data_IF_714760536082
#
_entry.id   IF_714760536082
#
_cell.length_a   1.000
_cell.length_b   1.000
_cell.length_c   1.000
_cell.angle_alpha   90.00
_cell.angle_beta   90.00
_cell.angle_gamma   90.00
#
_symmetry.space_group_name_H-M   'P 1'
#
loop_
_entity.id
_entity.type
_entity.pdbx_description
1 polymer ?
#
# COMPACT_ATOMS: atom_id res chain seq x y z
N UNK A 1 -30.68 7.59 -8.80
CA UNK A 1 -29.61 7.79 -9.43
C UNK A 1 -28.86 8.59 -10.52
N UNK A 2 -27.70 9.72 -10.58
CA UNK A 2 -27.96 10.50 -11.89
C UNK A 2 -28.75 10.58 -12.71
N UNK A 3 -28.51 9.49 -13.66
CA UNK A 3 -30.20 9.23 -14.86
C UNK A 3 -31.45 9.28 -14.45
N UNK A 4 -31.59 9.68 -13.20
CA UNK A 4 -33.50 9.89 -12.77
C UNK A 4 -33.05 11.67 -12.67
N UNK A 5 -32.09 12.51 -12.74
CA UNK A 5 -31.98 14.01 -12.27
C UNK A 5 -33.21 14.36 -13.21
N UNK A 6 -33.48 15.51 -12.88
CA UNK A 6 -34.74 16.08 -13.51
C UNK A 6 -34.64 17.53 -14.30
N UNK A 7 -32.88 17.73 -13.91
CA UNK A 7 -31.79 18.17 -14.70
C UNK A 7 -31.37 17.28 -15.88
N UNK A 8 -31.73 17.51 -17.34
CA UNK A 8 -31.07 16.77 -18.12
C UNK A 8 -29.14 17.32 -18.29
N UNK A 9 -28.45 16.58 -18.42
CA UNK A 9 -27.05 16.56 -18.55
C UNK A 9 -26.22 17.33 -17.22
N UNK A 10 -26.61 16.86 -16.01
CA UNK A 10 -26.36 17.13 -14.59
C UNK A 10 -24.77 17.28 -14.72
N UNK A 11 -24.28 18.43 -14.71
CA UNK A 11 -22.29 18.28 -14.23
C UNK A 11 -22.40 17.88 -13.24
N UNK A 12 -22.93 18.68 -12.67
CA UNK A 12 -22.82 19.18 -11.20
C UNK A 12 -23.11 17.79 -9.85
N UNK A 13 -22.26 16.83 -9.43
CA UNK A 13 -22.66 15.90 -8.97
C UNK A 13 -21.82 16.13 -7.59
N UNK A 14 -22.54 15.05 -6.61
CA UNK A 14 -21.16 15.05 -5.22
C UNK A 14 -21.66 13.30 -4.66
N UNK A 15 -20.46 13.01 -3.77
CA UNK A 15 -20.45 11.60 -3.51
C UNK A 15 -20.72 12.12 -1.90
N UNK A 16 -21.94 11.89 -1.28
CA UNK A 16 -22.43 12.03 0.11
C UNK A 16 -22.00 10.98 0.93
N UNK A 17 -22.53 9.68 0.44
CA UNK A 17 -22.71 8.63 0.91
C UNK A 17 -21.44 7.47 0.27
N UNK A 18 -20.87 6.08 0.86
CA UNK A 18 -19.95 5.41 -0.10
C UNK A 18 -19.56 4.34 1.08
N UNK A 19 -19.37 3.27 0.62
CA UNK A 19 -18.93 1.69 1.64
C UNK A 19 -18.21 1.20 0.82
N UNK A 20 -17.29 0.42 1.29
CA UNK A 20 -16.15 -1.04 0.68
C UNK A 20 -15.21 -0.21 0.16
N UNK A 21 -14.94 1.02 0.66
CA UNK A 21 -13.36 1.69 0.28
C UNK A 21 -12.12 1.43 1.51
N UNK A 22 -12.41 0.40 2.22
CA UNK A 22 -11.59 0.57 3.19
C UNK A 22 -11.33 1.78 3.93
N UNK A 23 -10.14 2.13 4.18
CA UNK A 23 -9.55 3.31 5.17
C UNK A 23 -9.14 4.64 4.63
N UNK A 24 -9.71 4.47 3.23
CA UNK A 24 -9.77 5.17 1.79
C UNK A 24 -10.80 6.38 1.89
N UNK A 25 -10.46 7.60 2.36
CA UNK A 25 -11.63 8.70 1.98
C UNK A 25 -11.29 9.36 1.35
N UNK A 26 -12.93 8.46 0.30
CA UNK A 26 -13.25 9.23 -1.52
C UNK A 26 -13.55 11.00 -0.83
N UNK A 27 -12.85 11.66 -1.89
CA UNK A 27 -13.62 12.98 -1.63
C UNK A 27 -15.32 12.99 -2.16
N UNK A 28 -15.96 13.85 -1.61
CA UNK A 28 -17.00 14.22 -2.00
C UNK A 28 -17.07 14.65 -3.66
N UNK A 29 -16.20 15.35 -3.80
CA UNK A 29 -16.21 16.01 -5.29
C UNK A 29 -15.32 15.31 -6.07
N UNK A 30 -15.02 13.64 -6.03
CA UNK A 30 -14.81 12.90 -7.13
C UNK A 30 -15.24 12.67 -7.94
N UNK A 31 -14.65 12.57 -9.43
CA UNK A 31 -15.00 12.21 -10.44
C UNK A 31 -15.34 10.82 -10.76
N UNK A 32 -16.20 10.06 -11.06
CA UNK A 32 -16.95 8.97 -11.21
C UNK A 32 -15.77 7.86 -11.80
N UNK A 33 -14.93 8.74 -12.44
CA UNK A 33 -13.63 8.14 -12.96
C UNK A 33 -12.96 7.61 -12.10
N UNK A 34 -12.76 8.35 -11.24
CA UNK A 34 -11.97 8.40 -10.07
C UNK A 34 -12.48 7.02 -9.02
N UNK A 35 -13.17 7.14 -8.62
CA UNK A 35 -14.33 6.29 -7.77
C UNK A 35 -14.22 5.25 -8.36
N UNK A 36 -14.22 5.26 -9.77
CA UNK A 36 -14.05 3.58 -10.08
C UNK A 36 -13.42 3.17 -10.07
N UNK A 37 -12.11 3.81 -10.59
CA UNK A 37 -10.62 3.55 -10.42
C UNK A 37 -10.09 2.90 -8.90
N UNK A 38 -10.34 3.44 -7.95
CA UNK A 38 -10.12 3.59 -6.55
C UNK A 38 -10.78 2.27 -6.41
N UNK A 39 -11.66 2.23 -6.59
CA UNK A 39 -12.74 0.55 -6.38
C UNK A 39 -12.24 -0.42 -6.99
N UNK A 40 -11.71 -0.28 -7.84
CA UNK A 40 -11.50 -1.13 -8.89
C UNK A 40 -9.71 -1.85 -8.32
N UNK A 41 -8.96 -0.63 -7.67
CA UNK A 41 -7.43 -0.84 -7.25
C UNK A 41 -8.01 -1.66 -6.02
N UNK A 42 -8.95 -1.58 -5.04
CA UNK A 42 -9.26 -1.88 -3.63
C UNK A 42 -10.13 -3.55 -3.81
N UNK A 43 -10.86 -3.55 -5.12
CA UNK A 43 -10.85 -5.13 -5.24
C UNK A 43 -10.15 -5.86 -5.84
N UNK A 44 -8.83 -5.57 -6.35
CA UNK A 44 -7.72 -6.27 -6.87
C UNK A 44 -6.76 -6.59 -5.68
N UNK A 45 -6.55 -5.40 -4.80
CA UNK A 45 -5.92 -5.79 -3.58
C UNK A 45 -6.71 -5.66 -2.34
N UNK A 46 -7.37 -6.52 -1.44
CA UNK A 46 -8.59 -6.26 -0.45
C UNK A 46 -7.52 -5.62 0.74
N UNK A 47 -6.15 -6.26 0.85
CA UNK A 47 -5.79 -6.41 2.22
C UNK A 47 -4.78 -5.07 2.54
N UNK A 48 -4.48 -4.34 0.55
CA UNK A 48 -3.68 -3.47 0.92
C UNK A 48 -4.07 -2.19 0.69
N UNK A 49 -5.43 -2.59 -1.03
CA UNK A 49 -5.42 -0.83 -1.52
C UNK A 49 -5.82 -0.30 -1.02
N UNK A 50 -6.60 0.61 0.14
CA UNK A 50 -6.93 1.43 0.66
C UNK A 50 -5.66 1.68 1.34
N UNK A 51 -4.77 1.27 1.96
CA UNK A 51 -3.76 1.81 2.58
C UNK A 51 -2.54 2.56 1.51
N UNK A 52 -2.32 1.78 1.06
CA UNK A 52 -1.24 2.30 -0.54
C UNK A 52 -2.18 3.58 -1.15
N UNK A 53 -3.20 3.45 -0.96
CA UNK A 53 -4.06 5.20 -1.98
C UNK A 53 -3.98 6.78 -0.36
N UNK A 54 -4.16 6.04 0.51
CA UNK A 54 -4.06 6.95 1.85
C UNK A 54 -2.65 7.24 1.94
N UNK A 55 -1.79 6.49 1.53
CA UNK A 55 -0.03 6.43 1.92
C UNK A 55 0.46 7.31 0.81
N UNK A 56 -0.31 7.41 -0.84
CA UNK A 56 0.11 8.30 -1.85
C UNK A 56 -1.14 9.55 -2.06
N UNK A 57 -1.46 9.69 -0.53
CA UNK A 57 -2.47 11.48 -1.03
C UNK A 57 -3.69 10.81 -2.04
N UNK A 58 -4.26 9.72 -2.55
CA UNK A 58 -4.97 9.48 -3.63
C UNK A 58 -4.33 9.01 -4.71
N UNK A 59 -2.87 9.22 -4.94
CA UNK A 59 -2.24 9.06 -6.59
C UNK A 59 -2.24 7.38 -6.91
N UNK A 60 -3.09 7.43 -7.76
CA UNK A 60 -3.94 5.70 -8.35
C UNK A 60 -2.64 5.53 -9.19
N UNK A 61 -1.53 6.63 -9.55
CA UNK A 61 -0.35 5.31 -10.66
C UNK A 61 1.00 5.40 -9.69
N UNK A 62 1.23 6.10 -8.35
CA UNK A 62 2.20 5.87 -7.53
C UNK A 62 1.49 4.88 -6.59
N UNK A 63 0.26 4.86 -6.57
CA UNK A 63 -0.12 3.68 -5.80
C UNK A 63 -0.08 2.21 -6.76
N UNK A 64 -0.58 2.29 -8.02
CA UNK A 64 -0.05 0.81 -8.29
C UNK A 64 0.73 0.70 -8.91
N UNK A 65 1.93 1.52 -8.87
CA UNK A 65 3.58 1.12 -8.96
C UNK A 65 4.13 0.81 -8.18
N UNK A 66 3.40 1.28 -6.93
CA UNK A 66 4.20 0.65 -6.24
C UNK A 66 3.73 -0.46 -5.60
N UNK A 67 2.70 -1.26 -5.38
CA UNK A 67 2.28 -2.61 -5.70
C UNK A 67 2.66 -3.55 -6.42
N UNK A 68 3.06 -3.19 -8.03
CA UNK A 68 3.25 -3.51 -9.19
C UNK A 68 4.53 -4.27 -9.53
N UNK A 69 5.33 -3.03 -8.83
CA UNK A 69 6.80 -3.08 -9.64
C UNK A 69 7.73 -3.16 -8.15
N UNK A 70 7.18 -2.54 -6.95
CA UNK A 70 8.36 -2.30 -5.69
C UNK A 70 7.42 -3.06 -4.83
N UNK A 71 6.79 -3.89 -4.58
CA UNK A 71 5.69 -4.59 -3.91
C UNK A 71 7.01 -5.81 -3.12
N UNK A 72 7.67 -5.89 -2.10
CA UNK A 72 8.47 -6.72 -1.83
C UNK A 72 7.70 -8.40 -1.18
N UNK A 73 6.51 -8.14 -0.71
CA UNK A 73 5.83 -9.13 0.25
C UNK A 73 4.98 -8.43 1.52
N UNK A 74 4.94 -9.40 2.32
CA UNK A 74 4.21 -9.59 3.66
C UNK A 74 4.61 -10.35 4.28
N UNK A 75 5.13 -9.63 5.34
CA UNK A 75 5.91 -10.16 6.21
C UNK A 75 4.86 -9.52 8.03
N UNK A 76 5.83 -11.18 8.64
CA UNK A 76 5.51 -10.81 10.39
C UNK A 76 6.08 -9.39 10.77
N UNK A 77 7.18 -9.14 10.41
CA UNK A 77 8.18 -7.95 10.92
C UNK A 77 8.95 -7.44 10.03
N UNK A 78 9.67 -6.21 10.22
CA UNK A 78 10.48 -6.00 9.55
C UNK A 78 11.80 -6.86 9.64
N UNK A 79 11.88 -7.30 10.78
CA UNK A 79 12.78 -8.19 10.67
C UNK A 79 13.20 -9.78 10.09
N UNK A 80 12.13 -9.93 10.00
CA UNK A 80 11.94 -10.67 8.99
C UNK A 80 12.22 -10.80 7.48
N UNK A 81 12.14 -9.50 6.94
CA UNK A 81 12.38 -9.00 5.50
C UNK A 81 13.79 -9.17 5.56
N UNK A 82 14.18 -8.36 6.45
CA UNK A 82 16.03 -7.92 6.80
C UNK A 82 16.71 -9.44 6.47
N UNK A 83 16.09 -10.40 7.13
CA UNK A 83 16.48 -11.87 7.28
C UNK A 83 16.70 -12.34 5.83
N UNK A 84 15.42 -12.75 5.56
CA UNK A 84 14.75 -13.01 3.87
C UNK A 84 15.94 -12.36 3.01
N UNK A 85 16.20 -11.03 2.76
CA UNK A 85 16.80 -10.16 1.83
C UNK A 85 18.32 -10.36 2.55
N UNK A 86 19.12 -10.69 3.31
CA UNK A 86 20.35 -10.75 3.72
C UNK A 86 20.98 -11.75 3.34
N UNK A 87 20.01 -13.27 3.83
CA UNK A 87 20.01 -14.36 3.31
C UNK A 87 20.04 -14.81 2.05
N UNK A 88 19.52 -14.00 0.97
CA UNK A 88 19.70 -14.20 -0.11
C UNK A 88 20.85 -13.45 -1.05
N UNK A 89 21.03 -12.11 -0.29
CA UNK A 89 22.08 -11.41 -1.07
C UNK A 89 23.56 -11.27 -0.74
N UNK A 90 23.13 -12.26 0.37
CA UNK A 90 25.04 -12.21 1.60
C UNK A 90 25.05 -13.82 1.45
N UNK A 91 26.20 -13.97 0.83
CA UNK A 91 26.92 -15.46 2.22
C UNK A 91 27.12 -15.60 3.54
N UNK A 92 26.08 -15.63 4.85
CA UNK A 92 26.84 -15.62 6.11
C UNK A 92 27.20 -16.65 6.39
N UNK A 93 28.45 -16.50 7.14
CA UNK A 93 29.24 -17.57 7.84
C UNK A 93 28.81 -18.20 9.39
N UNK A 94 28.63 -19.58 8.93
CA UNK A 94 27.92 -20.06 9.77
C UNK A 94 28.04 -19.83 11.22
N UNK A 95 29.50 -19.57 11.55
CA UNK A 95 29.54 -19.09 13.13
C UNK A 95 28.99 -17.38 13.44
N UNK A 96 28.59 -16.93 12.23
CA UNK A 96 27.74 -15.25 12.44
C UNK A 96 26.44 -15.31 13.09
N UNK A 97 26.03 -16.15 12.44
CA UNK A 97 24.40 -16.61 11.83
C UNK A 97 23.60 -16.23 13.34
N UNK A 98 23.77 -16.38 14.63
CA UNK A 98 23.10 -15.97 15.74
C UNK A 98 23.47 -14.90 16.47
N UNK A 99 24.60 -13.97 15.42
CA UNK A 99 25.12 -12.53 16.25
C UNK A 99 24.41 -11.81 15.29
N UNK A 100 23.54 -11.67 14.48
CA UNK A 100 22.94 -11.07 13.10
C UNK A 100 21.75 -10.41 13.49
N UNK A 101 22.08 -9.00 13.97
CA UNK A 101 20.73 -8.41 14.59
C UNK A 101 19.71 -7.66 13.75
N UNK A 102 18.85 -8.75 13.07
CA UNK A 102 17.98 -8.01 12.03
C UNK A 102 16.64 -7.73 12.04
N UNK A 103 16.49 -7.44 13.50
CA UNK A 103 15.72 -5.64 13.78
C UNK A 103 16.29 -5.10 13.75
N UNK A 104 17.42 -4.40 14.27
CA UNK A 104 17.95 -3.60 14.18
C UNK A 104 18.60 -3.34 12.32
N UNK A 105 18.70 -4.38 11.69
CA UNK A 105 18.72 -4.26 10.14
C UNK A 105 17.43 -3.59 9.45
N UNK A 106 16.68 -4.36 10.09
CA UNK A 106 15.33 -3.92 9.14
C UNK A 106 14.76 -2.31 9.80
N UNK A 107 15.29 -1.75 10.75
CA UNK A 107 15.09 -0.35 11.45
C UNK A 107 16.48 0.49 10.11
N UNK A 108 17.11 0.33 10.19
CA UNK A 108 18.47 1.08 9.50
C UNK A 108 17.76 0.76 7.92
N UNK A 109 17.20 -0.15 7.34
CA UNK A 109 16.46 0.30 5.71
C UNK A 109 15.68 0.89 5.79
N UNK A 110 14.72 0.87 6.79
CA UNK A 110 13.37 1.91 6.88
C UNK A 110 13.88 2.80 7.09
N UNK A 111 14.79 3.54 7.68
CA UNK A 111 15.43 4.94 8.26
C UNK A 111 16.20 5.60 6.90
N UNK A 112 16.70 4.54 6.13
CA UNK A 112 17.31 4.93 5.30
C UNK A 112 16.86 5.44 4.09
N UNK A 113 15.25 5.20 4.22
CA UNK A 113 14.26 5.48 3.44
C UNK A 113 14.61 4.31 2.14
N UNK A 114 15.38 3.01 1.70
CA UNK A 114 15.05 2.79 0.79
C UNK A 114 13.59 1.85 0.39
N UNK A 115 13.33 1.67 1.64
CA UNK A 115 12.40 1.24 1.78
C UNK A 115 10.97 1.82 2.25
N UNK A 116 9.67 1.42 2.48
CA UNK A 116 8.46 1.98 2.89
C UNK A 116 7.87 0.74 3.61
N UNK A 117 7.00 1.06 4.88
CA UNK A 117 6.34 -0.09 5.22
C UNK A 117 4.41 0.32 5.46
N UNK A 118 3.92 -1.01 5.33
CA UNK A 118 2.43 -0.32 5.46
C UNK A 118 1.49 -1.61 6.45
N UNK A 119 1.24 -1.32 7.36
CA UNK A 119 0.70 -2.36 8.80
C UNK A 119 -0.40 -2.61 8.52
N UNK A 120 -1.25 -3.56 7.97
CA UNK A 120 -2.59 -3.83 7.99
C UNK A 120 -3.30 -4.73 9.07
N UNK A 121 -2.20 -5.11 9.70
CA UNK A 121 -2.65 -5.55 10.94
C UNK A 121 -1.70 -6.32 12.05
N UNK A 122 -1.94 -7.57 12.43
CA UNK A 122 -1.37 -8.26 13.51
C UNK A 122 -0.12 -8.95 12.77
N UNK A 123 1.24 -8.94 12.99
CA UNK A 123 2.07 -9.50 12.18
C UNK A 123 1.83 -9.45 10.31
N UNK A 124 1.54 -8.55 9.75
CA UNK A 124 1.35 -8.34 8.57
C UNK A 124 1.71 -6.86 8.16
N UNK A 125 2.93 -6.86 8.18
CA UNK A 125 3.91 -5.33 7.37
C UNK A 125 4.65 -5.83 6.13
N UNK A 126 3.87 -4.96 5.32
CA UNK A 126 3.97 -4.96 3.56
C UNK A 126 4.82 -3.90 3.56
N UNK A 127 6.12 -4.58 2.84
CA UNK A 127 7.40 -3.83 2.14
C UNK A 127 7.24 -3.78 0.50
N UNK A 128 7.54 -2.12 0.75
CA UNK A 128 7.94 -1.33 -0.49
C UNK A 128 9.73 -1.06 -0.88
N UNK A 129 9.67 -1.22 -1.82
CA UNK A 129 11.35 -0.46 -2.20
C UNK A 129 10.46 0.87 -2.92
N UNK A 130 11.41 2.37 -1.52
CA UNK A 130 10.63 3.53 -2.62
C UNK A 130 11.78 3.94 -3.66
N UNK A 131 10.70 4.06 -4.80
CA UNK A 131 11.31 4.30 -5.73
C UNK A 131 10.47 5.70 -6.32
#
# INVERSE_FOLDING_TARGET
MLADSPEDFAEEYAIHDYEGFGNYALSEYAGIETAHEVACLIAEYPDIGSELLNHFDGDMEEAKTAIRENYCGCYKSLADYAQEWTEETTQIPKDLTYYIDYERMGWDIEMGGDIFTLETGFEAVHVFWSR
#
